data_IF_110300756949
#
_entry.id   IF_110300756949
#
_cell.length_a   1.000
_cell.length_b   1.000
_cell.length_c   1.000
_cell.angle_alpha   90.00
_cell.angle_beta   90.00
_cell.angle_gamma   90.00
#
_symmetry.space_group_name_H-M   'P 1'
#
loop_
_entity.id
_entity.type
_entity.pdbx_description
1 polymer ?
#
# COMPACT_ATOMS: atom_id res chain seq x y z
N UNK A 1 0.71 -20.98 -15.73
CA UNK A 1 1.48 -20.03 -14.99
C UNK A 1 0.92 -20.13 -13.44
N UNK A 2 1.82 -20.44 -12.50
CA UNK A 2 1.43 -21.12 -11.12
C UNK A 2 1.83 -19.79 -10.67
N UNK A 3 1.24 -18.82 -10.88
CA UNK A 3 1.50 -17.38 -9.53
C UNK A 3 2.71 -17.29 -8.95
N UNK A 4 3.90 -17.68 -9.10
CA UNK A 4 5.26 -17.74 -8.72
C UNK A 4 5.88 -16.03 -8.83
N UNK A 5 6.05 -15.35 -10.07
CA UNK A 5 5.85 -14.01 -10.35
C UNK A 5 5.20 -13.19 -10.75
N UNK A 6 5.02 -11.99 -10.69
CA UNK A 6 3.72 -11.19 -10.91
C UNK A 6 4.26 -10.62 -12.47
N UNK A 7 5.57 -10.28 -12.58
CA UNK A 7 5.83 -10.00 -14.06
C UNK A 7 7.14 -10.32 -14.27
N UNK A 8 7.37 -10.90 -15.81
CA UNK A 8 8.84 -11.05 -16.27
C UNK A 8 8.56 -10.20 -17.74
N UNK A 9 9.88 -10.30 -17.69
CA UNK A 9 11.08 -8.91 -18.26
C UNK A 9 12.03 -9.72 -18.94
N UNK A 10 12.35 -8.78 -19.84
CA UNK A 10 13.75 -9.26 -20.36
C UNK A 10 14.90 -8.83 -19.46
N UNK A 11 15.61 -9.29 -19.12
CA UNK A 11 17.14 -8.71 -18.66
C UNK A 11 17.54 -7.54 -18.57
N UNK A 12 17.68 -6.98 -20.23
CA UNK A 12 17.95 -5.38 -19.94
C UNK A 12 17.17 -4.17 -19.59
N UNK A 13 15.46 -4.55 -19.00
CA UNK A 13 14.41 -3.85 -18.81
C UNK A 13 14.06 -3.86 -17.30
N UNK A 14 15.23 -5.21 -16.37
CA UNK A 14 14.51 -5.64 -15.41
C UNK A 14 14.55 -4.14 -14.05
N UNK A 15 16.11 -3.52 -14.23
CA UNK A 15 16.39 -2.24 -13.63
C UNK A 15 14.93 -1.15 -13.51
N UNK A 16 14.76 -0.88 -14.93
CA UNK A 16 13.80 0.47 -15.53
C UNK A 16 12.42 -0.06 -15.02
N UNK A 17 11.93 -1.36 -15.01
CA UNK A 17 10.62 -2.10 -15.04
C UNK A 17 10.90 -1.91 -12.98
N UNK A 18 11.64 -2.40 -12.30
CA UNK A 18 11.78 -2.32 -10.67
C UNK A 18 11.55 -0.59 -10.11
N UNK A 19 12.73 0.01 -10.83
CA UNK A 19 12.61 1.31 -10.37
C UNK A 19 11.18 2.26 -11.12
N UNK A 20 10.57 1.82 -11.68
CA UNK A 20 9.07 2.43 -12.32
C UNK A 20 8.46 2.06 -11.09
N UNK A 21 8.12 1.02 -10.91
CA UNK A 21 7.60 0.33 -9.31
C UNK A 21 7.57 0.67 -8.47
N UNK A 22 8.99 1.00 -7.54
CA UNK A 22 9.27 1.74 -6.89
C UNK A 22 8.85 3.29 -6.61
N UNK A 23 9.02 3.99 -7.76
CA UNK A 23 8.38 5.61 -7.64
C UNK A 23 6.92 5.28 -8.03
N UNK A 24 5.92 4.33 -8.44
CA UNK A 24 5.12 4.51 -8.15
C UNK A 24 4.71 3.99 -6.46
N UNK A 25 5.29 3.48 -5.68
CA UNK A 25 4.77 2.76 -4.79
C UNK A 25 5.04 3.81 -3.57
N UNK A 26 6.37 4.33 -3.37
CA UNK A 26 6.96 5.28 -2.42
C UNK A 26 6.04 6.10 -2.36
N UNK A 27 5.53 6.86 -3.28
CA UNK A 27 4.52 8.24 -2.98
C UNK A 27 3.75 8.06 -1.89
N UNK A 28 2.91 6.73 -1.92
CA UNK A 28 1.59 6.60 -1.36
C UNK A 28 1.49 6.49 0.34
N UNK A 29 0.94 6.52 1.12
CA UNK A 29 0.53 6.49 2.38
C UNK A 29 0.80 5.35 2.88
N UNK A 30 2.45 5.44 3.78
CA UNK A 30 3.12 4.43 4.43
C UNK A 30 2.35 3.72 5.60
N UNK A 31 1.47 4.50 6.22
CA UNK A 31 0.93 3.46 7.43
C UNK A 31 -1.01 2.94 6.57
N UNK A 32 -0.81 3.53 5.63
CA UNK A 32 -1.87 2.64 4.60
C UNK A 32 -1.42 1.27 4.02
N UNK A 33 -0.62 1.54 3.33
CA UNK A 33 0.64 0.17 2.75
C UNK A 33 1.13 -0.88 3.70
N UNK A 34 0.94 -0.30 4.82
CA UNK A 34 1.54 -1.43 6.03
C UNK A 34 0.52 -1.97 6.57
N UNK A 35 -0.91 -1.47 6.97
CA UNK A 35 -2.00 -2.15 7.17
C UNK A 35 -2.83 -3.13 6.46
N UNK A 36 -2.48 -2.77 4.92
CA UNK A 36 -3.05 -3.34 4.41
C UNK A 36 -2.57 -4.79 4.29
N UNK A 37 -1.15 -4.66 3.95
CA UNK A 37 -0.06 -5.76 4.22
C UNK A 37 -0.57 -6.40 5.25
N UNK A 38 -0.26 -6.19 6.58
CA UNK A 38 -0.79 -6.73 7.77
C UNK A 38 -2.62 -7.85 7.17
N UNK A 39 -3.43 -6.72 6.73
CA UNK A 39 -4.84 -7.34 6.55
C UNK A 39 -4.35 -8.85 5.57
N UNK A 40 -4.26 -8.23 4.18
CA UNK A 40 -3.74 -9.51 3.04
C UNK A 40 -3.56 -10.73 3.91
N UNK A 41 -1.92 -10.31 4.85
CA UNK A 41 -1.33 -11.19 5.44
C UNK A 41 -2.12 -12.78 6.27
N UNK A 42 -3.31 -12.10 7.30
CA UNK A 42 -3.84 -12.44 7.90
C UNK A 42 -5.04 -13.25 7.33
N UNK A 43 -5.44 -12.49 5.74
CA UNK A 43 -6.61 -13.40 5.02
C UNK A 43 -6.17 -14.42 4.64
N UNK A 44 -4.41 -14.32 4.38
CA UNK A 44 -3.69 -15.73 3.79
C UNK A 44 -3.37 -16.22 4.69
N UNK A 45 -2.98 -16.25 5.67
CA UNK A 45 -2.84 -17.21 7.21
C UNK A 45 -3.87 -17.82 7.67
N UNK A 46 -5.23 -17.10 7.88
CA UNK A 46 -6.54 -18.01 8.26
C UNK A 46 -7.58 -16.86 7.78
N UNK A 47 -8.25 -17.87 6.88
CA UNK A 47 -8.90 -17.37 6.04
C UNK A 47 -10.44 -17.39 6.88
N UNK A 48 -10.54 -17.58 7.86
CA UNK A 48 -11.97 -17.84 8.69
C UNK A 48 -12.03 -15.72 9.40
N UNK A 49 -10.63 -15.26 9.03
CA UNK A 49 -10.57 -14.29 10.17
C UNK A 49 -10.47 -13.84 11.86
N UNK A 50 -10.56 -15.07 11.97
CA UNK A 50 -10.53 -15.10 13.80
C UNK A 50 -9.12 -14.60 13.89
N UNK A 51 -9.67 -13.31 15.22
CA UNK A 51 -8.33 -12.94 15.61
C UNK A 51 -7.95 -11.33 14.81
N UNK A 52 -8.25 -11.26 13.46
CA UNK A 52 -7.92 -9.97 12.84
C UNK A 52 -8.84 -9.15 13.91
N UNK A 53 -7.71 -8.19 14.41
CA UNK A 53 -8.10 -6.72 14.45
C UNK A 53 -8.91 -5.81 13.76
N UNK A 54 -10.65 -6.20 14.29
CA UNK A 54 -11.42 -5.18 13.51
C UNK A 54 -11.05 -3.41 13.34
N UNK A 55 -10.88 -2.95 14.21
CA UNK A 55 -10.49 -1.75 14.33
C UNK A 55 -9.39 -0.85 13.29
N UNK A 56 -8.15 -2.22 12.68
CA UNK A 56 -6.91 -2.19 12.34
C UNK A 56 -7.12 -1.18 10.92
N UNK A 57 -8.22 -1.56 10.12
CA UNK A 57 -8.41 -0.64 8.81
C UNK A 57 -8.73 0.48 9.17
N UNK A 58 -9.55 1.08 10.23
CA UNK A 58 -10.00 2.77 10.60
C UNK A 58 -9.34 2.98 11.69
N UNK A 59 -8.14 2.69 11.95
CA UNK A 59 -6.82 3.25 12.31
C UNK A 59 -5.76 4.51 11.49
N UNK A 60 -6.43 4.21 10.04
CA UNK A 60 -5.99 5.02 9.24
C UNK A 60 -6.49 6.37 9.12
N UNK A 61 -7.14 6.55 9.74
CA UNK A 61 -8.78 8.12 9.74
C UNK A 61 -7.71 8.51 10.84
N UNK A 62 -7.42 8.31 11.65
CA UNK A 62 -6.64 8.64 12.61
C UNK A 62 -4.94 9.24 12.22
N UNK A 63 -4.62 9.24 11.19
CA UNK A 63 -3.23 9.28 10.71
C UNK A 63 -3.56 10.90 9.91
N UNK A 64 -2.20 11.64 10.18
CA UNK A 64 -2.03 13.01 9.28
C UNK A 64 -1.84 12.72 8.24
N UNK A 65 -1.34 11.31 7.10
CA UNK A 65 -1.24 10.93 6.14
C UNK A 65 -3.07 11.07 5.27
N UNK A 66 -3.64 10.50 6.02
CA UNK A 66 -5.20 10.64 6.16
C UNK A 66 -6.37 12.10 5.64
N UNK A 67 -5.61 13.07 6.42
CA UNK A 67 -6.26 14.45 6.85
C UNK A 67 -5.46 15.05 5.06
N UNK A 68 -3.97 14.95 5.20
CA UNK A 68 -3.31 15.37 4.04
C UNK A 68 -3.99 14.59 2.68
N UNK A 69 -4.46 13.54 2.36
CA UNK A 69 -4.72 12.92 1.56
C UNK A 69 -6.45 13.41 1.15
N UNK A 70 -6.93 13.71 2.03
CA UNK A 70 -8.30 14.64 1.78
C UNK A 70 -8.15 15.91 1.56
N UNK A 71 -7.03 16.80 2.03
CA UNK A 71 -7.03 18.19 1.82
C UNK A 71 -6.49 18.19 0.27
N UNK A 72 -5.76 17.25 0.10
CA UNK A 72 -4.73 17.27 -1.34
C UNK A 72 -5.95 17.11 -2.32
N UNK A 73 -6.64 16.13 -2.18
CA UNK A 73 -7.67 15.53 -2.68
C UNK A 73 -8.81 17.03 -3.56
N UNK A 74 -9.60 17.39 -2.21
CA UNK A 74 -10.30 19.15 -2.48
C UNK A 74 -9.64 20.34 -2.97
N UNK A 75 -8.15 20.30 -2.99
CA UNK A 75 -7.61 21.13 -3.18
C UNK A 75 -6.77 20.77 -4.85
N UNK A 76 -7.29 19.70 -5.10
CA UNK A 76 -6.66 18.90 -6.73
C UNK A 76 -5.08 18.78 -7.14
N UNK A 77 -4.35 18.99 -5.49
CA UNK A 77 -2.83 18.97 -5.47
C UNK A 77 -2.28 16.78 -5.39
N UNK A 78 -1.12 17.02 -5.82
CA UNK A 78 -0.69 15.53 -5.37
C UNK A 78 -0.88 15.43 -3.81
N UNK A 79 -0.75 14.84 -2.94
CA UNK A 79 -0.53 14.46 -1.86
C UNK A 79 0.88 14.16 -1.58
N UNK A 80 1.47 14.76 -0.28
CA UNK A 80 2.81 14.92 0.45
C UNK A 80 2.54 13.61 1.81
N UNK A 81 2.31 12.63 1.28
CA UNK A 81 2.08 11.51 2.92
C UNK A 81 4.25 11.37 3.68
N UNK A 82 3.69 11.62 4.84
CA UNK A 82 4.68 11.31 5.68
C UNK A 82 4.94 10.03 6.68
N UNK A 83 3.72 8.98 6.69
CA UNK A 83 4.04 8.13 7.04
C UNK A 83 3.18 8.48 8.77
N UNK A 84 2.69 9.26 9.29
CA UNK A 84 2.22 9.27 10.54
C UNK A 84 1.03 9.73 10.61
#
# INVERSE_FOLDING_TARGET
>A
RMGLITQLVEDSELEDTVLNLANEITPLAPLSQKRHKIILQNVISNQSLDGLDQELPYTNFDSADFQEGKEAFISRRPPNFKGR
#
